data_IF_955391162211
#
_entry.id   IF_955391162211
#
_cell.length_a   1.000
_cell.length_b   1.000
_cell.length_c   1.000
_cell.angle_alpha   90.00
_cell.angle_beta   90.00
_cell.angle_gamma   90.00
#
_symmetry.space_group_name_H-M   'P 1'
#
loop_
_entity.id
_entity.type
_entity.pdbx_description
1 polymer ?
#
# COMPACT_ATOMS: atom_id res chain seq x y z
N UNK A 1 9.60 -1.43 -3.86
CA UNK A 1 9.09 -1.36 -2.72
C UNK A 1 7.68 -1.44 -2.87
N UNK A 2 6.31 -1.90 -2.47
CA UNK A 2 5.00 -1.62 -3.06
C UNK A 2 4.81 -2.66 -3.92
N UNK A 3 5.13 -3.43 -5.08
CA UNK A 3 4.89 -5.01 -5.24
C UNK A 3 5.44 -6.01 -4.47
N UNK A 4 4.96 -5.91 -3.25
CA UNK A 4 5.62 -6.84 -1.85
C UNK A 4 7.30 -7.43 -1.91
N UNK A 5 7.33 -7.74 -0.99
CA UNK A 5 8.66 -8.39 -0.42
C UNK A 5 9.32 -9.03 -1.32
N UNK A 6 8.78 -10.11 -2.04
CA UNK A 6 9.16 -11.23 -3.08
C UNK A 6 9.62 -10.63 -4.06
N UNK A 7 9.31 -9.76 -5.01
CA UNK A 7 9.84 -9.30 -6.06
C UNK A 7 10.74 -8.06 -5.58
N UNK A 8 11.42 -7.57 -4.36
CA UNK A 8 12.24 -6.74 -3.70
C UNK A 8 13.53 -7.80 -4.10
N UNK A 9 13.42 -8.84 -3.09
CA UNK A 9 14.09 -10.18 -3.44
C UNK A 9 14.53 -10.65 -4.42
N UNK A 10 14.14 -10.65 -5.79
CA UNK A 10 14.02 -11.27 -6.55
C UNK A 10 14.75 -10.34 -7.48
N UNK A 11 15.05 -8.68 -7.18
CA UNK A 11 15.25 -7.72 -7.73
C UNK A 11 16.71 -7.47 -7.50
N UNK A 12 17.42 -7.58 -6.23
CA UNK A 12 17.81 -7.61 -5.30
C UNK A 12 19.04 -8.67 -5.72
N UNK A 13 18.44 -10.14 -6.20
CA UNK A 13 19.35 -11.06 -6.44
C UNK A 13 19.58 -10.65 -8.03
N UNK A 14 18.98 -10.07 -8.62
CA UNK A 14 19.47 -10.15 -10.04
C UNK A 14 20.34 -9.15 -10.42
N UNK A 15 20.46 -8.43 -9.59
CA UNK A 15 21.29 -6.76 -9.75
C UNK A 15 20.64 -5.76 -11.01
N UNK A 16 19.55 -6.11 -10.65
CA UNK A 16 18.78 -5.22 -11.75
C UNK A 16 17.79 -3.49 -11.11
N UNK A 17 18.75 -3.07 -11.49
CA UNK A 17 18.26 -1.12 -11.03
C UNK A 17 17.44 -1.14 -11.64
N UNK A 18 16.68 -1.62 -12.89
CA UNK A 18 15.60 -1.35 -13.37
C UNK A 18 14.18 -1.58 -13.08
N UNK A 19 13.25 -0.08 -12.36
CA UNK A 19 12.31 -0.15 -11.14
C UNK A 19 11.51 -1.31 -12.31
N UNK A 20 11.00 -1.44 -13.70
CA UNK A 20 9.70 -1.75 -14.55
C UNK A 20 9.78 -3.47 -13.69
N UNK A 21 8.30 -3.47 -13.73
CA UNK A 21 7.57 -5.34 -13.38
C UNK A 21 7.61 -5.50 -14.59
N UNK A 22 7.68 -5.00 -16.32
CA UNK A 22 7.90 -5.95 -17.37
C UNK A 22 8.92 -6.65 -17.63
N UNK A 23 10.08 -5.98 -16.58
CA UNK A 23 11.53 -7.12 -16.83
C UNK A 23 11.22 -8.38 -15.81
N UNK A 24 10.36 -8.09 -14.88
CA UNK A 24 10.68 -9.08 -13.49
C UNK A 24 9.59 -10.38 -14.47
N UNK A 25 8.82 -10.22 -15.21
CA UNK A 25 8.20 -11.18 -15.90
C UNK A 25 8.59 -12.05 -16.67
N UNK A 26 10.22 -11.31 -16.66
CA UNK A 26 11.24 -11.83 -18.29
C UNK A 26 11.88 -12.48 -17.50
N UNK A 27 12.47 -12.32 -16.16
CA UNK A 27 13.11 -13.43 -15.43
C UNK A 27 12.51 -14.67 -14.92
N UNK A 28 12.50 -16.05 -15.93
CA UNK A 28 11.34 -17.31 -15.05
C UNK A 28 12.74 -17.50 -14.23
N UNK A 29 12.11 -18.63 -13.15
CA UNK A 29 12.31 -19.15 -11.95
C UNK A 29 13.45 -19.69 -11.76
N UNK A 30 14.45 -19.18 -12.71
CA UNK A 30 15.74 -19.53 -12.49
C UNK A 30 16.92 -19.18 -11.35
N UNK A 31 16.22 -18.47 -10.48
CA UNK A 31 17.09 -18.66 -9.25
C UNK A 31 16.57 -19.86 -8.54
N UNK A 32 17.96 -20.40 -8.25
CA UNK A 32 18.01 -21.38 -7.53
C UNK A 32 16.96 -21.47 -6.51
N UNK A 33 15.77 -22.44 -6.01
CA UNK A 33 14.62 -21.71 -4.87
C UNK A 33 15.36 -21.85 -3.72
N UNK A 34 16.61 -22.81 -3.72
CA UNK A 34 17.33 -22.39 -1.96
C UNK A 34 17.85 -21.02 -1.97
N UNK A 35 18.79 -20.20 -2.97
CA UNK A 35 19.29 -19.42 -2.79
C UNK A 35 17.99 -18.35 -2.65
N UNK A 36 16.85 -18.23 -3.89
CA UNK A 36 15.81 -17.42 -3.01
C UNK A 36 15.23 -17.41 -1.80
N UNK A 37 15.09 -19.00 -1.23
CA UNK A 37 14.52 -18.87 -0.13
C UNK A 37 15.38 -18.55 0.75
N UNK A 38 16.26 -18.64 0.99
CA UNK A 38 17.32 -18.34 1.91
C UNK A 38 17.90 -16.30 2.34
N UNK A 39 17.69 -15.88 0.50
CA UNK A 39 18.05 -14.46 0.49
C UNK A 39 16.26 -14.07 1.68
N UNK A 40 15.12 -14.76 1.05
CA UNK A 40 14.00 -14.19 1.51
C UNK A 40 13.62 -14.18 3.09
N UNK A 41 14.38 -15.28 3.70
CA UNK A 41 14.47 -15.65 5.07
C UNK A 41 15.83 -14.11 5.96
N UNK A 42 16.30 -13.76 5.43
CA UNK A 42 16.98 -13.16 5.74
C UNK A 42 16.91 -11.53 5.40
N UNK A 43 16.45 -11.17 4.23
CA UNK A 43 15.73 -10.31 4.11
C UNK A 43 14.06 -10.13 5.33
N UNK A 44 13.29 -11.01 5.28
CA UNK A 44 12.13 -10.85 6.32
C UNK A 44 12.69 -10.80 7.63
N UNK A 45 13.87 -11.38 8.29
CA UNK A 45 14.24 -11.41 9.72
C UNK A 45 14.85 -9.51 9.69
N UNK A 46 15.89 -8.98 8.68
CA UNK A 46 16.50 -8.03 8.57
C UNK A 46 15.06 -6.76 8.91
N UNK A 47 14.29 -7.30 7.87
CA UNK A 47 13.14 -6.22 7.75
C UNK A 47 12.21 -6.26 9.19
N UNK A 48 12.27 -7.42 9.71
CA UNK A 48 11.53 -7.32 11.38
C UNK A 48 11.97 -6.87 12.15
N UNK A 49 13.29 -6.98 12.08
CA UNK A 49 14.18 -6.34 13.47
C UNK A 49 14.18 -4.88 13.16
N UNK A 50 14.45 -4.12 12.52
CA UNK A 50 14.05 -2.92 12.09
C UNK A 50 13.05 -2.19 11.19
N UNK A 51 12.17 -2.70 11.17
CA UNK A 51 10.30 -2.39 11.13
C UNK A 51 10.33 -0.87 11.14
N UNK A 52 10.74 -0.89 12.84
CA UNK A 52 10.11 1.09 13.27
C UNK A 52 11.27 1.68 13.48
N UNK A 53 12.88 1.19 12.39
CA UNK A 53 14.07 2.04 12.98
C UNK A 53 14.19 3.48 12.49
N UNK A 54 13.35 3.75 10.90
CA UNK A 54 13.74 3.86 10.60
C UNK A 54 11.95 4.95 9.43
N UNK A 55 11.05 4.41 9.85
CA UNK A 55 9.82 4.57 9.85
C UNK A 55 9.29 5.27 10.59
N UNK A 56 8.59 6.43 10.35
CA UNK A 56 7.72 7.80 10.50
C UNK A 56 6.23 7.96 10.41
N UNK A 57 5.25 8.45 10.68
CA UNK A 57 4.21 8.94 9.91
C UNK A 57 4.45 10.29 9.20
N UNK A 58 4.13 10.46 7.74
CA UNK A 58 4.37 11.77 7.44
C UNK A 58 3.34 12.97 8.10
N UNK A 59 3.90 14.34 7.69
CA UNK A 59 3.29 15.50 7.90
C UNK A 59 1.74 15.39 8.21
N UNK A 60 1.32 15.82 9.00
CA UNK A 60 -0.34 15.54 9.67
C UNK A 60 -0.58 14.54 9.35
N UNK A 61 -0.60 13.10 9.27
CA UNK A 61 -1.43 12.38 9.33
C UNK A 61 -1.87 11.62 10.35
N UNK A 62 -0.97 11.97 11.98
CA UNK A 62 -1.87 11.90 12.69
C UNK A 62 -2.87 12.90 13.39
N UNK A 63 -2.69 14.20 12.86
CA UNK A 63 -3.79 15.18 12.91
C UNK A 63 -5.50 15.26 12.16
N UNK A 64 -5.16 13.87 10.71
CA UNK A 64 -6.11 14.12 10.46
C UNK A 64 -6.49 12.68 10.66
N UNK A 65 -5.97 11.55 11.00
CA UNK A 65 -6.87 10.10 11.86
C UNK A 65 -7.39 10.81 12.68
N UNK A 66 -7.11 11.52 13.69
CA UNK A 66 -7.69 11.82 14.96
C UNK A 66 -9.21 13.16 14.58
N UNK A 67 -8.61 13.97 13.60
CA UNK A 67 -10.45 14.16 13.51
C UNK A 67 -11.54 13.62 12.77
N UNK A 68 -10.83 12.79 11.71
CA UNK A 68 -11.76 11.73 11.05
C UNK A 68 -12.29 10.89 12.09
N UNK A 69 -11.77 10.19 12.98
CA UNK A 69 -12.19 9.64 14.33
C UNK A 69 -12.90 10.63 14.71
N UNK A 70 -12.50 11.60 15.16
CA UNK A 70 -13.83 12.54 15.61
C UNK A 70 -15.03 12.67 15.24
N UNK A 71 -15.49 12.59 13.82
CA UNK A 71 -16.38 12.87 12.75
C UNK A 71 -16.91 11.22 12.71
N UNK A 72 -16.70 10.53 13.33
CA UNK A 72 -17.33 8.98 13.50
C UNK A 72 -17.07 8.25 12.31
N UNK A 73 -16.34 8.88 11.60
CA UNK A 73 -15.49 8.56 9.69
C UNK A 73 -14.95 7.39 9.91
N UNK A 74 -15.81 6.02 9.27
CA UNK A 74 -14.60 4.41 9.86
C UNK A 74 -13.70 4.53 8.78
N UNK A 75 -12.48 3.81 9.50
CA UNK A 75 -11.40 3.74 8.43
C UNK A 75 -11.06 2.16 8.51
N UNK A 76 -10.44 2.33 7.29
CA UNK A 76 -10.13 0.75 6.55
C UNK A 76 -8.67 1.16 6.02
N UNK A 77 -7.37 0.32 6.29
CA UNK A 77 -6.41 0.62 5.74
C UNK A 77 -5.98 -0.62 5.46
N UNK A 78 -5.65 -0.50 3.69
CA UNK A 78 -5.51 -2.00 2.37
C UNK A 78 -3.73 -1.64 2.39
N UNK A 79 -3.11 -2.74 2.61
CA UNK A 79 -2.29 -2.23 2.14
C UNK A 79 -1.29 -3.80 1.59
N UNK A 80 -0.47 -3.83 0.41
CA UNK A 80 -0.10 -4.79 -0.42
C UNK A 80 1.18 -5.41 0.60
N UNK A 81 2.02 -4.87 2.00
CA UNK A 81 2.62 -5.08 2.89
C UNK A 81 2.22 -6.71 3.48
N UNK A 82 2.72 -7.24 3.67
CA UNK A 82 2.14 -9.06 4.79
C UNK A 82 2.16 -8.51 5.81
N UNK A 83 0.64 -9.08 6.43
CA UNK A 83 -0.11 -8.90 8.33
C UNK A 83 1.05 -8.69 9.05
N UNK A 84 2.06 -9.69 9.15
CA UNK A 84 3.04 -9.81 10.02
C UNK A 84 4.09 -8.67 10.28
N UNK A 85 4.08 -7.34 9.40
CA UNK A 85 4.84 -6.42 9.24
C UNK A 85 3.40 -5.54 9.25
N UNK A 86 2.63 -5.53 9.14
CA UNK A 86 1.59 -4.46 8.77
C UNK A 86 1.31 -4.05 10.40
N UNK A 87 1.20 -4.90 11.63
CA UNK A 87 0.43 -4.98 12.35
C UNK A 87 1.49 -3.97 13.43
N UNK A 88 2.75 -4.83 13.51
CA UNK A 88 3.68 -4.19 14.54
C UNK A 88 3.97 -2.89 14.23
N UNK A 89 3.70 -2.43 12.79
CA UNK A 89 4.14 -1.43 12.24
C UNK A 89 3.01 -0.67 12.90
N UNK A 90 2.27 -0.67 12.78
CA UNK A 90 0.65 0.18 13.38
C UNK A 90 0.32 0.59 14.85
N UNK A 91 1.13 -0.43 15.42
CA UNK A 91 1.04 -0.47 17.07
C UNK A 91 2.28 0.41 17.61
N UNK A 92 3.42 0.52 16.70
CA UNK A 92 4.40 0.81 17.19
C UNK A 92 4.43 2.33 16.53
N UNK A 93 3.65 3.04 15.85
CA UNK A 93 3.80 4.23 15.21
C UNK A 93 1.95 4.40 16.09
N UNK A 94 1.67 3.75 16.93
CA UNK A 94 0.64 4.37 17.64
C UNK A 94 -0.80 4.51 17.12
N UNK A 95 -0.64 3.70 15.55
CA UNK A 95 -2.34 4.35 14.97
C UNK A 95 -3.39 3.33 14.52
N UNK A 96 -2.60 1.83 14.97
CA UNK A 96 -3.84 0.36 14.90
C UNK A 96 -5.06 0.94 15.36
N UNK A 97 -5.71 2.23 16.38
CA UNK A 97 -6.60 2.21 17.09
C UNK A 97 -7.72 2.87 16.16
N UNK A 98 -6.88 3.37 14.86
CA UNK A 98 -8.00 4.41 14.12
C UNK A 98 -8.31 3.73 13.49
N UNK A 99 -8.22 2.06 12.99
CA UNK A 99 -8.83 1.63 11.88
C UNK A 99 -9.95 0.47 12.26
N UNK A 100 -11.25 0.18 11.83
CA UNK A 100 -11.78 -0.36 12.42
C UNK A 100 -11.68 -2.02 11.23
N UNK A 101 -10.94 -1.80 10.07
CA UNK A 101 -10.62 -2.58 9.54
C UNK A 101 -8.66 -2.20 8.69
N UNK A 102 -8.62 -3.66 8.56
CA UNK A 102 -7.14 -3.66 8.25
C UNK A 102 -6.88 -4.62 7.06
N UNK A 103 -6.68 -4.69 6.13
CA UNK A 103 -6.37 -5.83 5.20
C UNK A 103 -5.06 -6.08 4.34
N UNK A 104 -4.21 -6.78 4.65
CA UNK A 104 -3.16 -6.85 4.31
C UNK A 104 -2.57 -7.49 3.09
N UNK A 105 -1.80 -7.47 2.41
CA UNK A 105 -1.35 -8.27 1.41
C UNK A 105 -1.05 -9.84 1.15
N UNK A 106 -1.68 -10.31 2.34
CA UNK A 106 -1.21 -12.00 2.37
C UNK A 106 -2.54 -12.15 3.31
N UNK A 107 -3.81 -11.42 3.31
CA UNK A 107 -5.29 -11.64 3.88
C UNK A 107 -6.10 -12.05 2.43
N UNK A 108 -5.79 -11.97 1.21
CA UNK A 108 -6.81 -12.36 0.59
C UNK A 108 -5.85 -13.06 -1.02
N UNK A 109 -6.69 -13.51 -1.91
CA UNK A 109 -5.74 -14.00 -3.33
C UNK A 109 -5.10 -13.16 -3.90
N UNK A 110 -6.38 -11.84 -3.97
CA UNK A 110 -5.39 -11.09 -4.82
C UNK A 110 -5.26 -9.75 -4.12
N UNK A 111 -3.90 -9.08 -4.19
CA UNK A 111 -4.07 -7.88 -4.11
C UNK A 111 -4.02 -6.16 -4.16
N UNK A 112 -4.06 -5.39 -4.44
CA UNK A 112 -3.58 -4.20 -5.37
C UNK A 112 -2.67 -4.07 -6.38
N UNK A 113 -3.30 -4.21 -7.48
CA UNK A 113 -4.39 -3.00 -8.00
C UNK A 113 -5.46 -4.35 -8.01
N UNK A 114 -5.61 -5.67 -8.15
CA UNK A 114 -7.06 -5.98 -7.90
C UNK A 114 -8.22 -5.54 -7.11
N UNK A 115 -9.55 -5.16 -7.35
CA UNK A 115 -10.46 -4.57 -6.69
C UNK A 115 -10.65 -5.57 -5.30
N UNK A 116 -10.56 -6.43 -5.22
CA UNK A 116 -10.85 -7.56 -4.39
C UNK A 116 -10.89 -6.52 -2.93
N UNK A 117 -9.44 -6.31 -2.32
CA UNK A 117 -9.14 -5.77 -1.20
C UNK A 117 -9.90 -4.47 -0.84
N UNK A 118 -10.63 -3.59 -1.92
CA UNK A 118 -11.30 -2.39 -1.46
C UNK A 118 -12.83 -3.02 -1.20
N UNK A 119 -13.10 -4.12 -2.53
CA UNK A 119 -14.53 -4.43 -1.93
C UNK A 119 -14.73 -5.28 -0.63
N UNK A 120 -13.63 -5.84 -0.34
CA UNK A 120 -13.96 -6.49 1.12
C UNK A 120 -13.62 -5.57 2.24
N UNK A 121 -13.18 -4.50 1.96
CA UNK A 121 -13.06 -3.58 3.14
C UNK A 121 -14.35 -2.39 2.95
N UNK A 122 -15.44 -2.87 2.01
CA UNK A 122 -16.60 -2.17 1.86
C UNK A 122 -17.54 -3.13 2.38
N UNK A 123 -17.68 -4.32 2.65
CA UNK A 123 -18.30 -5.62 2.37
C UNK A 123 -18.03 -5.61 4.71
N UNK A 124 -16.93 -5.66 5.34
CA UNK A 124 -16.79 -5.18 6.15
C UNK A 124 -16.53 -4.11 7.22
N UNK A 125 -16.71 -3.06 6.63
CA UNK A 125 -17.45 -1.53 6.85
C UNK A 125 -18.82 -1.66 6.74
N UNK A 126 -19.72 -2.42 6.11
CA UNK A 126 -21.08 -2.50 5.85
C UNK A 126 -21.63 -1.03 4.90
N UNK A 127 -20.90 -0.71 4.10
CA UNK A 127 -20.75 0.61 3.18
C UNK A 127 -20.77 0.19 1.73
N UNK A 128 -21.44 1.41 0.82
CA UNK A 128 -21.27 1.06 -0.49
C UNK A 128 -20.19 1.99 -1.06
N UNK A 129 -19.87 1.67 -2.20
CA UNK A 129 -18.70 2.18 -2.73
C UNK A 129 -18.43 3.68 -2.90
N UNK A 130 -20.22 4.45 -2.84
CA UNK A 130 -20.27 6.11 -3.40
C UNK A 130 -20.10 6.70 -2.09
N UNK A 131 -20.30 5.79 -0.96
CA UNK A 131 -19.72 6.15 0.82
C UNK A 131 -18.27 6.08 1.27
N UNK A 132 -17.50 5.80 0.37
CA UNK A 132 -16.30 5.52 0.48
C UNK A 132 -15.28 6.42 -0.28
N UNK A 133 -13.78 6.66 0.27
CA UNK A 133 -13.14 7.37 -0.76
C UNK A 133 -11.78 6.48 -0.12
N UNK A 134 -10.89 6.18 -1.22
CA UNK A 134 -9.71 5.35 -1.37
C UNK A 134 -8.40 6.56 -1.24
N UNK A 135 -7.52 6.83 -0.54
CA UNK A 135 -6.54 7.82 -0.70
C UNK A 135 -5.43 6.62 -0.57
N UNK A 136 -4.63 7.11 -1.97
CA UNK A 136 -3.19 6.30 -1.52
C UNK A 136 -2.27 7.09 -2.69
N UNK A 137 -0.90 6.42 -2.50
CA UNK A 137 0.02 7.51 -2.82
C UNK A 137 0.59 6.27 -4.22
N UNK A 138 0.09 5.73 -4.77
CA UNK A 138 0.36 4.30 -6.28
C UNK A 138 -0.47 4.03 -6.80
N UNK A 139 -0.34 4.07 -8.43
CA UNK A 139 -1.26 3.92 -9.08
C UNK A 139 -1.87 2.26 -9.24
N UNK A 140 -1.38 1.54 -8.14
CA UNK A 140 -2.18 0.15 -7.65
C UNK A 140 -3.08 0.69 -6.76
N UNK A 141 -2.97 1.73 -6.28
CA UNK A 141 -4.54 2.46 -5.09
C UNK A 141 -5.26 2.70 -6.16
N UNK A 142 -5.54 3.21 -6.73
CA UNK A 142 -6.21 4.34 -7.86
C UNK A 142 -6.93 3.01 -8.42
N UNK A 143 -6.16 2.18 -9.30
CA UNK A 143 -6.90 1.45 -10.62
C UNK A 143 -7.57 0.33 -9.42
N UNK A 144 -7.12 -0.28 -7.71
CA UNK A 144 -8.13 -0.83 -7.14
C UNK A 144 -9.17 -0.70 -7.08
N UNK A 145 -8.99 0.88 -6.50
CA UNK A 145 -10.39 1.81 -6.30
C UNK A 145 -11.42 2.25 -7.20
N UNK A 146 -10.26 2.48 -8.28
CA UNK A 146 -11.17 2.56 -9.90
C UNK A 146 -12.67 1.54 -9.86
N UNK A 147 -11.65 0.48 -10.08
CA UNK A 147 -11.81 -0.91 -10.32
C UNK A 147 -13.32 -1.98 -9.36
N UNK A 148 -13.48 -1.17 -8.34
CA UNK A 148 -14.68 -1.27 -6.94
C UNK A 148 -15.09 0.24 -7.25
N UNK A 149 -15.02 1.13 -7.61
CA UNK A 149 -16.32 1.88 -8.14
C UNK A 149 -16.23 2.93 -7.30
N UNK A 150 -15.16 3.39 -6.41
CA UNK A 150 -14.82 3.90 -5.31
C UNK A 150 -14.04 4.93 -5.64
N UNK A 151 -14.53 6.81 -5.30
CA UNK A 151 -13.48 7.79 -5.37
C UNK A 151 -12.46 7.77 -4.93
N UNK A 152 -11.31 8.21 -5.56
CA UNK A 152 -9.64 8.36 -5.47
C UNK A 152 -9.22 9.88 -5.44
N UNK A 153 -8.36 9.52 -4.03
CA UNK A 153 -7.81 11.17 -3.99
C UNK A 153 -6.21 10.71 -4.03
N UNK A 154 -5.91 11.12 -4.56
CA UNK A 154 -4.21 10.43 -4.80
C UNK A 154 -2.99 11.66 -4.05
N UNK A 155 -2.02 11.22 -2.61
CA UNK A 155 -0.94 12.12 -2.45
C UNK A 155 0.44 12.06 -3.30
N UNK A 156 0.72 13.52 -3.84
CA UNK A 156 1.73 13.33 -4.52
C UNK A 156 3.47 12.81 -4.35
N UNK A 157 2.84 13.29 -2.46
CA UNK A 157 4.46 13.11 -1.95
C UNK A 157 4.54 11.54 -1.39
N UNK A 158 3.79 10.51 -1.93
CA UNK A 158 4.60 8.84 -1.76
C UNK A 158 5.15 8.16 -2.70
N UNK A 159 4.98 7.38 -2.72
CA UNK A 159 6.33 6.52 -3.52
C UNK A 159 5.24 5.49 -4.48
N UNK A 160 5.28 6.18 -5.88
CA UNK A 160 4.89 5.24 -7.10
C UNK A 160 5.74 5.19 -8.03
N UNK A 161 6.80 4.00 -7.54
CA UNK A 161 7.76 3.09 -8.24
C UNK A 161 8.29 4.45 -9.24
N UNK A 162 9.27 5.15 -8.54
CA UNK A 162 9.91 6.46 -9.32
C UNK A 162 9.55 7.18 -10.16
N UNK A 163 7.89 7.40 -10.42
CA UNK A 163 7.51 7.74 -11.59
C UNK A 163 6.17 8.52 -10.61
N UNK A 164 6.11 10.40 -11.09
CA UNK A 164 4.77 10.58 -10.30
C UNK A 164 3.60 10.62 -10.34
N UNK A 165 2.77 10.53 -8.97
CA UNK A 165 1.55 9.42 -9.45
C UNK A 165 0.61 10.55 -10.58
N UNK A 166 1.38 12.18 -10.79
CA UNK A 166 0.68 12.95 -11.70
C UNK A 166 0.69 12.85 -12.94
N UNK A 167 1.54 11.82 -13.22
CA UNK A 167 2.49 11.50 -14.54
C UNK A 167 1.18 11.03 -15.33
N UNK A 168 1.44 12.05 -16.72
CA UNK A 168 0.28 11.61 -17.86
C UNK A 168 0.46 10.16 -18.39
N UNK A 169 1.33 9.80 -17.88
CA UNK A 169 1.73 8.28 -18.84
C UNK A 169 1.07 7.17 -17.83
N UNK A 170 0.75 7.52 -16.43
CA UNK A 170 -0.10 6.32 -16.09
C UNK A 170 -1.04 5.97 -16.76
N UNK A 171 -1.90 4.80 -16.90
CA UNK A 171 -2.71 4.58 -17.34
C UNK A 171 -4.27 4.32 -16.45
N UNK A 172 -4.77 5.25 -15.18
CA UNK A 172 -5.21 5.25 -14.88
C UNK A 172 -5.31 6.81 -13.63
N UNK A 173 -5.81 7.72 -13.85
CA UNK A 173 -5.60 9.26 -13.20
C UNK A 173 -6.81 8.92 -12.25
N UNK A 174 -5.96 9.93 -10.64
CA UNK A 174 -7.04 9.79 -9.73
C UNK A 174 -8.00 10.86 -10.08
N UNK A 175 -9.40 10.94 -8.99
CA UNK A 175 -10.28 11.90 -9.23
C UNK A 175 -9.99 13.53 -8.81
N UNK A 176 -9.23 13.20 -7.86
CA UNK A 176 -8.40 14.43 -6.70
C UNK A 176 -6.64 14.32 -6.57
N UNK A 177 -5.85 14.89 -6.38
CA UNK A 177 -4.88 14.89 -6.36
C UNK A 177 -4.09 16.16 -5.09
N UNK A 178 -3.25 16.11 -4.11
CA UNK A 178 -3.19 16.42 -2.75
C UNK A 178 -1.70 16.44 -2.35
N UNK A 179 -1.44 17.73 -2.18
CA UNK A 179 0.09 17.23 -1.82
C UNK A 179 0.26 17.28 -0.29
N UNK A 180 -0.55 18.09 0.35
CA UNK A 180 -0.66 17.20 1.71
C UNK A 180 -1.96 16.48 2.39
N UNK A 181 -1.74 16.11 3.21
CA UNK A 181 -2.81 14.88 3.76
C UNK A 181 -4.35 15.97 4.59
N UNK A 182 -3.17 16.63 5.32
CA UNK A 182 -4.18 18.09 5.72
C UNK A 182 -5.63 18.69 4.98
N UNK A 183 -5.47 18.85 3.54
CA UNK A 183 -6.69 18.53 2.09
C UNK A 183 -7.56 17.68 2.36
N UNK A 184 -7.55 17.02 2.99
CA UNK A 184 -9.01 15.85 2.97
C UNK A 184 -9.72 16.63 4.19
N UNK A 185 -9.29 17.49 5.06
CA UNK A 185 -10.00 17.69 5.97
C UNK A 185 -10.62 19.19 5.57
N UNK A 186 -11.03 19.84 4.64
CA UNK A 186 -11.17 21.14 3.62
C UNK A 186 -12.09 20.80 3.18
#
# INVERSE_FOLDING_TARGET
VGNGAAALVKRALADDDRGDELHLAQYPNEYDDEIYTSAYAIFERVYAERLTAATGLYDGVLSVLSALAAENIMLSLITNKPRRFTVPLLQALGIDHYFADVLCGDDLEFKKPHPLPVLTALDNLSVNAEQAIMVGDSISDIKSATAAGVKTVAVTYGYNHGMSITDARNDCQADVYIDQITQLLV
#
